data_IF_433721613181
#
_entry.id   IF_433721613181
#
_cell.length_a   1.000
_cell.length_b   1.000
_cell.length_c   1.000
_cell.angle_alpha   90.00
_cell.angle_beta   90.00
_cell.angle_gamma   90.00
#
_symmetry.space_group_name_H-M   'P 1'
#
loop_
_entity.id
_entity.type
_entity.pdbx_description
1 polymer ?
#
# COMPACT_ATOMS: atom_id res chain seq x y z
N UNK A 1 3.30 3.75 -11.80
CA UNK A 1 2.84 3.48 -10.36
C UNK A 1 1.60 3.03 -9.90
N UNK A 2 0.61 3.75 -10.69
CA UNK A 2 -0.66 3.50 -10.38
C UNK A 2 -0.98 2.26 -11.24
N UNK A 3 -0.28 1.29 -12.10
CA UNK A 3 -0.05 0.06 -12.82
C UNK A 3 -0.40 -0.97 -11.72
N UNK A 4 0.49 -0.76 -10.34
CA UNK A 4 0.75 -1.43 -9.63
C UNK A 4 -0.39 -1.84 -8.58
N UNK A 5 -0.40 -0.69 -8.11
CA UNK A 5 -1.98 -0.53 -6.97
C UNK A 5 -3.25 -0.83 -7.60
N UNK A 6 -3.59 -0.72 -9.14
CA UNK A 6 -4.73 -1.27 -9.97
C UNK A 6 -4.80 -2.46 -10.01
N UNK A 7 -3.61 -3.05 -10.11
CA UNK A 7 -3.42 -4.90 -10.66
C UNK A 7 -3.71 -5.29 -9.41
N UNK A 8 -3.08 -4.74 -7.88
CA UNK A 8 -3.18 -5.56 -6.80
C UNK A 8 -4.60 -5.25 -6.43
N UNK A 9 -5.28 -4.00 -6.88
CA UNK A 9 -7.06 -4.40 -6.65
C UNK A 9 -7.99 -5.53 -7.97
N UNK A 10 -7.40 -5.43 -8.89
CA UNK A 10 -7.89 -6.54 -9.87
C UNK A 10 -7.91 -7.70 -9.46
N UNK A 11 -6.61 -8.31 -8.41
CA UNK A 11 -6.31 -9.45 -7.86
C UNK A 11 -7.04 -9.79 -6.80
N UNK A 12 -7.67 -9.20 -5.94
CA UNK A 12 -8.12 -8.54 -4.84
C UNK A 12 -9.93 -8.50 -5.30
N UNK A 13 -10.58 -8.08 -5.95
CA UNK A 13 -11.55 -7.72 -6.75
C UNK A 13 -12.06 -9.08 -7.28
N UNK A 14 -11.36 -10.02 -8.19
CA UNK A 14 -10.95 -11.04 -8.54
C UNK A 14 -11.77 -12.40 -7.63
N UNK A 15 -11.28 -11.98 -6.28
CA UNK A 15 -11.52 -13.38 -5.51
C UNK A 15 -13.09 -12.83 -4.60
N UNK A 16 -13.44 -11.30 -4.82
CA UNK A 16 -14.66 -10.86 -4.04
C UNK A 16 -15.84 -10.80 -5.00
N UNK A 17 -15.64 -11.74 -6.02
CA UNK A 17 -16.74 -12.01 -7.36
C UNK A 17 -17.81 -11.17 -7.25
N UNK A 18 -17.65 -9.92 -7.51
CA UNK A 18 -18.27 -8.37 -7.99
C UNK A 18 -19.04 -8.49 -9.04
N UNK A 19 -19.90 -9.34 -9.51
CA UNK A 19 -20.95 -9.43 -10.59
C UNK A 19 -21.95 -7.98 -10.70
N UNK A 20 -21.78 -7.21 -11.87
CA UNK A 20 -22.27 -5.57 -12.03
C UNK A 20 -22.19 -4.69 -11.11
N UNK A 21 -20.71 -4.77 -10.86
CA UNK A 21 -19.94 -3.35 -10.42
C UNK A 21 -18.63 -3.23 -11.64
N UNK A 22 -19.14 -1.52 -11.80
CA UNK A 22 -18.27 -1.42 -12.72
C UNK A 22 -17.00 -0.88 -11.92
N UNK A 23 -15.60 -0.83 -12.03
CA UNK A 23 -14.48 0.28 -11.63
C UNK A 23 -13.68 0.34 -12.39
N UNK A 24 -13.27 1.86 -11.98
CA UNK A 24 -12.24 2.16 -12.61
C UNK A 24 -11.11 2.66 -11.16
N UNK A 25 -10.02 3.14 -11.95
CA UNK A 25 -9.26 3.93 -11.34
C UNK A 25 -9.03 5.05 -11.16
N UNK A 26 -9.21 5.78 -9.45
CA UNK A 26 -9.49 7.13 -9.28
C UNK A 26 -8.34 7.49 -9.09
N UNK A 27 -7.74 8.06 -7.82
CA UNK A 27 -6.69 8.62 -7.48
C UNK A 27 -5.74 7.76 -6.87
N UNK A 28 -3.97 8.34 -7.08
CA UNK A 28 -3.26 7.70 -6.27
C UNK A 28 -3.05 8.97 -5.00
N UNK A 29 -3.28 8.56 -3.78
CA UNK A 29 -3.59 9.69 -2.48
C UNK A 29 -1.83 9.36 -1.82
N UNK A 30 -1.49 8.48 -1.60
CA UNK A 30 0.13 8.19 -1.04
C UNK A 30 0.86 6.76 -1.13
N UNK A 31 1.74 6.84 -1.17
CA UNK A 31 2.86 5.74 -1.42
C UNK A 31 4.33 5.64 -0.40
N UNK A 32 4.49 4.00 0.06
CA UNK A 32 5.49 4.43 0.79
C UNK A 32 6.44 2.90 0.72
N UNK A 33 7.61 2.82 0.06
CA UNK A 33 8.47 2.22 -0.71
C UNK A 33 9.14 1.86 0.45
N UNK A 34 9.38 0.49 1.52
CA UNK A 34 10.38 0.59 2.23
C UNK A 34 11.06 -1.06 1.89
N UNK A 35 12.17 -1.13 1.81
CA UNK A 35 13.36 -1.70 2.34
C UNK A 35 13.88 -2.19 3.03
N UNK A 36 13.52 -3.66 3.60
CA UNK A 36 13.61 -3.96 4.80
C UNK A 36 14.87 -5.06 4.98
N UNK A 37 15.63 -5.67 3.75
CA UNK A 37 16.86 -6.37 3.76
C UNK A 37 16.77 -5.98 1.83
N UNK A 38 18.07 -6.72 1.81
CA UNK A 38 18.27 -6.59 0.15
C UNK A 38 17.45 -7.77 -0.73
N UNK A 39 16.31 -8.95 0.10
CA UNK A 39 15.94 -9.39 -0.73
C UNK A 39 14.46 -9.12 -0.29
N UNK A 40 14.16 -7.79 0.48
CA UNK A 40 12.50 -8.21 1.40
C UNK A 40 12.11 -6.65 0.87
N UNK A 41 11.48 -6.03 0.14
CA UNK A 41 10.57 -4.89 0.05
C UNK A 41 9.69 -5.20 -0.26
N UNK A 42 8.74 -3.89 0.52
CA UNK A 42 7.35 -3.70 0.05
C UNK A 42 6.82 -2.57 -0.11
N UNK A 43 6.21 -2.63 -0.76
CA UNK A 43 5.29 -0.86 -1.28
C UNK A 43 3.71 -0.53 -0.81
N UNK A 44 3.30 0.01 -0.07
CA UNK A 44 2.52 0.48 0.56
C UNK A 44 1.57 1.36 -0.18
N UNK A 45 0.31 1.48 -0.33
CA UNK A 45 -0.40 2.68 -1.47
C UNK A 45 -1.57 2.85 -0.67
N UNK A 46 -1.98 3.95 -0.68
CA UNK A 46 -3.51 4.69 -0.60
C UNK A 46 -4.03 5.01 -2.48
N UNK A 47 -5.18 4.77 -2.51
CA UNK A 47 -5.25 5.17 -3.67
C UNK A 47 -7.05 4.76 -4.02
N UNK A 48 -7.70 5.38 -4.41
CA UNK A 48 -8.87 5.54 -4.71
C UNK A 48 -9.74 4.37 -6.00
N UNK A 49 -10.83 3.97 -5.38
CA UNK A 49 -11.62 3.02 -6.90
C UNK A 49 -13.19 3.99 -6.87
N UNK A 50 -13.13 4.79 -8.22
CA UNK A 50 -14.67 4.71 -8.59
C UNK A 50 -15.46 3.25 -8.94
N UNK A 51 -16.45 3.61 -8.22
CA UNK A 51 -17.29 2.34 -8.11
C UNK A 51 -18.49 2.37 -9.09
N UNK A 52 -19.09 1.92 -9.64
CA UNK A 52 -20.67 2.07 -10.33
C UNK A 52 -21.47 1.04 -10.72
N UNK A 53 -22.43 0.76 -9.95
CA UNK A 53 -23.42 -0.11 -9.82
C UNK A 53 -24.32 0.22 -10.55
N UNK A 54 -24.53 -1.47 -11.45
CA UNK A 54 -25.31 -1.25 -13.27
C UNK A 54 -26.40 -0.59 -12.70
N UNK A 55 -27.06 -1.17 -11.92
CA UNK A 55 -28.75 -0.24 -11.09
C UNK A 55 -28.71 0.99 -10.94
N UNK A 56 -27.20 1.80 -10.70
CA UNK A 56 -27.37 3.07 -10.12
C UNK A 56 -26.80 3.69 -10.97
N UNK A 57 -26.56 4.91 -11.42
CA UNK A 57 -25.91 5.98 -12.72
C UNK A 57 -25.20 6.93 -11.61
N UNK A 58 -24.61 6.68 -10.40
CA UNK A 58 -24.06 7.54 -9.94
C UNK A 58 -22.47 6.70 -8.91
N UNK A 59 -21.27 7.41 -9.66
CA UNK A 59 -20.29 7.07 -9.40
C UNK A 59 -19.99 7.17 -8.10
N UNK A 60 -19.89 6.12 -6.79
CA UNK A 60 -18.99 6.57 -5.63
C UNK A 60 -17.49 6.23 -5.42
N UNK A 61 -16.56 6.75 -4.85
CA UNK A 61 -15.66 6.88 -4.77
C UNK A 61 -15.27 6.20 -3.18
N UNK A 62 -14.29 5.26 -3.54
CA UNK A 62 -13.80 4.39 -2.18
C UNK A 62 -12.33 4.29 -2.06
N UNK A 63 -11.90 4.36 -0.66
CA UNK A 63 -10.31 4.53 -0.80
C UNK A 63 -9.71 3.15 0.00
N UNK A 64 -8.55 2.52 -0.53
CA UNK A 64 -8.06 1.31 -0.84
C UNK A 64 -6.80 1.59 0.06
N UNK A 65 -6.38 0.45 0.46
CA UNK A 65 -5.06 0.20 1.05
C UNK A 65 -4.50 -0.69 -0.07
N UNK A 66 -3.36 -1.18 -0.46
CA UNK A 66 -2.64 -1.82 -1.07
C UNK A 66 -1.16 -1.73 -0.60
N UNK A 67 -0.88 -3.42 -0.37
CA UNK A 67 0.55 -3.98 -0.87
C UNK A 67 1.17 -4.18 -1.48
N UNK A 68 2.49 -3.71 -2.18
CA UNK A 68 2.92 -4.47 -3.38
C UNK A 68 4.10 -5.46 -2.32
N UNK A 69 4.88 -6.51 -2.30
CA UNK A 69 5.68 -7.02 -1.43
C UNK A 69 6.32 -8.12 -2.69
N UNK A 70 7.52 -8.01 -1.99
CA UNK A 70 8.90 -8.44 -2.92
C UNK A 70 9.72 -9.45 -1.95
N UNK A 71 10.14 -11.02 -1.78
CA UNK A 71 10.47 -11.59 -1.24
C UNK A 71 11.47 -12.50 -1.71
N UNK A 72 13.01 -12.60 -2.09
CA UNK A 72 13.37 -13.42 -3.04
C UNK A 72 13.20 -13.46 -4.21
N UNK A 73 13.04 -12.18 -5.08
CA UNK A 73 12.07 -11.91 -6.30
C UNK A 73 10.47 -12.62 -6.28
N UNK A 74 9.76 -12.99 -4.92
CA UNK A 74 8.54 -13.41 -5.56
C UNK A 74 7.92 -12.18 -5.45
N UNK A 75 7.22 -11.83 -6.23
CA UNK A 75 5.87 -10.35 -6.14
C UNK A 75 4.51 -11.17 -5.57
N UNK A 76 4.39 -10.69 -4.23
CA UNK A 76 2.81 -10.77 -3.73
C UNK A 76 2.14 -9.62 -3.37
N UNK A 77 0.79 -9.82 -3.54
CA UNK A 77 -0.27 -8.16 -3.81
C UNK A 77 -1.05 -8.97 -2.40
N UNK A 78 -1.32 -7.29 -1.65
CA UNK A 78 -2.36 -7.41 -0.96
C UNK A 78 -3.07 -5.91 -1.46
N UNK A 79 -4.75 -6.15 -1.28
CA UNK A 79 -5.55 -5.12 -1.43
C UNK A 79 -6.97 -5.22 -0.21
N UNK A 80 -7.12 -4.16 -0.08
CA UNK A 80 -8.24 -3.96 1.55
C UNK A 80 -8.66 -2.69 1.07
N UNK A 81 -10.63 -2.67 1.12
CA UNK A 81 -10.94 -1.43 1.44
C UNK A 81 -10.43 -0.56 2.67
N UNK A 82 -10.44 0.47 3.02
CA UNK A 82 -9.79 1.11 3.87
C UNK A 82 -11.55 1.83 4.53
N UNK A 83 -11.51 1.50 5.89
CA UNK A 83 -12.57 1.84 7.08
C UNK A 83 -11.96 3.39 7.12
N UNK A 84 -13.17 4.20 7.70
CA UNK A 84 -12.82 6.07 7.60
C UNK A 84 -12.05 6.04 9.20
N UNK A 85 -11.84 4.89 10.20
CA UNK A 85 -11.26 5.05 11.54
C UNK A 85 -9.84 4.26 11.45
N UNK A 86 -10.09 3.51 10.20
CA UNK A 86 -8.65 2.53 9.80
C UNK A 86 -7.18 3.72 10.42
N UNK A 87 -6.57 3.04 11.38
CA UNK A 87 -5.37 3.40 11.70
C UNK A 87 -3.94 2.23 12.37
N UNK A 88 -3.93 1.67 11.20
CA UNK A 88 -3.36 0.30 11.60
C UNK A 88 -1.72 0.65 11.58
N UNK A 89 -1.07 0.38 11.93
CA UNK A 89 0.43 0.92 12.52
C UNK A 89 1.71 0.50 11.26
N UNK A 90 2.28 1.28 10.74
CA UNK A 90 3.63 0.37 10.57
C UNK A 90 4.89 1.25 10.53
N UNK A 91 6.18 0.57 11.52
CA UNK A 91 7.05 1.16 11.04
C UNK A 91 7.34 1.57 9.96
N UNK A 92 7.78 0.97 8.95
CA UNK A 92 8.13 1.77 7.54
C UNK A 92 7.80 2.60 7.54
N UNK A 93 6.21 2.91 7.08
CA UNK A 93 5.98 4.37 6.53
C UNK A 93 6.11 5.39 8.18
N UNK A 94 6.44 5.08 9.22
CA UNK A 94 6.19 6.03 10.23
C UNK A 94 7.84 6.43 9.92
N UNK A 95 8.92 5.56 9.87
CA UNK A 95 10.19 5.70 10.06
C UNK A 95 10.36 6.92 8.63
N UNK A 96 9.26 6.81 7.81
CA UNK A 96 9.45 7.63 6.53
C UNK A 96 9.06 9.11 6.56
N UNK A 97 8.61 9.19 7.79
CA UNK A 97 6.91 10.51 7.67
C UNK A 97 5.96 10.78 6.96
N UNK A 98 5.59 8.57 6.49
CA UNK A 98 4.21 8.94 5.69
C UNK A 98 3.39 8.55 6.32
N UNK A 99 2.61 9.42 7.47
CA UNK A 99 1.62 9.78 8.16
C UNK A 99 0.22 9.89 7.63
N UNK A 100 0.40 10.56 6.08
CA UNK A 100 -1.02 10.42 5.38
C UNK A 100 -1.47 9.16 5.10
N UNK A 101 -0.54 8.50 4.58
CA UNK A 101 -0.37 6.58 4.40
C UNK A 101 -1.30 5.98 5.19
N UNK A 102 -2.47 5.15 5.37
CA UNK A 102 -3.31 4.87 6.51
C UNK A 102 -3.61 3.30 5.93
N UNK A 103 -3.30 2.49 7.08
CA UNK A 103 -3.40 0.78 7.06
C UNK A 103 -4.62 0.50 7.32
N UNK A 104 -4.71 -0.89 7.10
CA UNK A 104 -6.04 -1.33 7.96
C UNK A 104 -5.66 -1.96 9.09
N UNK A 105 -6.95 -1.27 10.21
CA UNK A 105 -6.70 -1.63 11.63
C UNK A 105 -6.02 -3.21 12.31
N UNK A 106 -7.12 -3.99 11.09
CA UNK A 106 -6.76 -5.66 10.92
C UNK A 106 -5.23 -6.13 10.86
N UNK A 107 -4.35 -5.18 10.09
CA UNK A 107 -3.26 -5.77 9.59
C UNK A 107 -3.47 -6.61 8.61
N UNK A 108 -2.36 -7.57 8.38
CA UNK A 108 -1.97 -8.30 7.64
C UNK A 108 -0.94 -8.06 5.92
N UNK A 109 -0.56 -7.10 6.37
CA UNK A 109 -0.02 -5.82 5.81
C UNK A 109 1.70 -6.10 6.32
N UNK A 110 2.86 -5.74 6.01
CA UNK A 110 4.38 -5.85 6.09
C UNK A 110 4.69 -4.51 6.70
N UNK A 111 4.62 -4.93 8.21
CA UNK A 111 4.87 -3.53 9.51
C UNK A 111 6.63 -2.77 9.05
N UNK A 112 6.92 -3.99 8.21
CA UNK A 112 8.81 -3.44 8.72
C UNK A 112 9.18 -4.09 10.06
N UNK A 113 10.55 -4.00 10.37
CA UNK A 113 10.62 -4.14 11.92
C UNK A 113 11.39 -2.31 12.07
N UNK A 114 10.96 -2.17 13.79
CA UNK A 114 11.14 -0.99 14.59
C UNK A 114 12.54 -0.12 13.94
N UNK A 115 13.54 -0.95 13.33
CA UNK A 115 14.84 -0.31 13.05
C UNK A 115 14.89 -0.16 11.61
N UNK A 116 13.70 -0.42 10.96
CA UNK A 116 13.71 -0.41 9.47
C UNK A 116 14.34 1.13 9.33
N UNK A 117 15.00 1.91 8.65
CA UNK A 117 15.57 2.80 7.94
C UNK A 117 15.64 3.20 6.39
N UNK A 118 15.51 3.83 5.90
CA UNK A 118 15.29 4.37 4.34
C UNK A 118 16.74 3.94 4.52
N UNK A 119 16.99 3.08 2.81
CA UNK A 119 18.75 2.85 3.04
C UNK A 119 19.40 3.64 2.30
N UNK A 120 18.94 5.29 1.81
CA UNK A 120 19.86 6.03 1.62
C UNK A 120 19.55 7.85 2.70
N UNK A 121 19.12 7.25 3.82
CA UNK A 121 19.36 8.16 4.99
C UNK A 121 21.40 7.73 5.00
N UNK A 122 22.50 8.94 4.40
CA UNK A 122 23.46 8.87 4.58
C UNK A 122 23.85 8.76 6.66
N UNK A 123 24.24 7.92 7.06
CA UNK A 123 24.28 8.29 8.39
C UNK A 123 25.90 9.19 8.79
N UNK A 124 25.18 10.20 8.97
CA UNK A 124 26.33 11.37 9.57
C UNK A 124 27.50 11.05 10.58
N UNK A 125 27.34 9.34 10.86
CA UNK A 125 28.17 9.59 11.78
C UNK A 125 29.43 7.86 11.77
N UNK A 126 29.44 7.91 10.06
CA UNK A 126 30.29 7.24 8.98
C UNK A 126 31.27 8.23 9.03
N UNK A 127 32.35 8.36 10.27
CA UNK A 127 33.61 8.90 10.35
C UNK A 127 34.47 7.92 9.51
N UNK A 128 35.18 8.89 8.73
CA UNK A 128 36.09 8.22 7.67
C UNK A 128 37.29 8.07 8.17
N UNK A 129 37.75 7.82 9.58
CA UNK A 129 39.25 7.91 9.92
C UNK A 129 39.90 6.70 9.20
N UNK A 130 41.07 7.05 8.83
CA UNK A 130 42.18 6.49 7.79
C UNK A 130 42.77 6.82 8.59
#
# INVERSE_FOLDING_TARGET
>A
MSEECFLAFTKSAENTHSEGIEHKFGELRSQCLSVEAYNKIFHHYNFTIEEKHEICDVWTSKVYFAEVKQVSGLKSYLCCMLEPNDQGHCHGCKNQDMYELKHPSRGGYEEGDASIHWPFMDDPDYDHTY
#
